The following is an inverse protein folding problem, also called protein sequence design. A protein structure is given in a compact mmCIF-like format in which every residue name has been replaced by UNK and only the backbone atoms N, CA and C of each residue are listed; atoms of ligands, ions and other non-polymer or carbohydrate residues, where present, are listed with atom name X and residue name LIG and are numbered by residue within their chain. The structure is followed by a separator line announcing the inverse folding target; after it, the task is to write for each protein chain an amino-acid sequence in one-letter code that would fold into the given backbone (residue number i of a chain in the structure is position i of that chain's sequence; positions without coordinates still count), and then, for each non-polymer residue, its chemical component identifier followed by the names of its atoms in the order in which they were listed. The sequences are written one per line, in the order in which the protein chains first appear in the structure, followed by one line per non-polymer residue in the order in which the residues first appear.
data_IF_832829944774
#
_entry.id   IF_832829944774
#
_cell.length_a   1.000
_cell.length_b   1.000
_cell.length_c   1.000
_cell.angle_alpha   90.00
_cell.angle_beta   90.00
_cell.angle_gamma   90.00
#
_symmetry.space_group_name_H-M   'P 1'
#
loop_
_entity.id
_entity.type
_entity.pdbx_description
1 polymer ?
#
# COMPACT_ATOMS: atom_id res chain seq x y z
N UNK A 1 2.39 -10.80 15.31
CA UNK A 1 1.30 -10.50 13.64
C UNK A 1 0.06 -10.12 13.76
N UNK A 2 -0.95 -11.07 14.09
CA UNK A 2 -2.04 -10.73 14.24
C UNK A 2 -2.47 -9.89 15.12
N UNK A 3 -2.05 -9.46 16.49
CA UNK A 3 -2.14 -8.32 16.89
C UNK A 3 -1.82 -6.66 16.32
N UNK A 4 -0.50 -6.64 15.77
CA UNK A 4 -0.36 -5.71 14.88
C UNK A 4 -1.64 -5.69 13.84
N UNK A 5 -1.82 -6.24 13.22
CA UNK A 5 -3.43 -6.21 12.23
C UNK A 5 -3.97 -5.80 12.79
N UNK A 6 -4.88 -6.47 13.88
CA UNK A 6 -5.88 -6.09 14.82
C UNK A 6 -5.54 -4.35 14.91
N UNK A 7 -4.93 -4.02 15.39
CA UNK A 7 -4.29 -2.59 16.06
C UNK A 7 -4.67 -2.19 14.50
N UNK A 8 -3.88 -1.99 13.92
CA UNK A 8 -4.21 -1.28 12.18
C UNK A 8 -5.66 -1.30 12.01
N UNK A 9 -6.14 -2.26 11.69
CA UNK A 9 -7.64 -2.17 11.67
C UNK A 9 -8.32 -1.39 12.77
N UNK A 10 -8.14 -1.52 14.07
CA UNK A 10 -8.49 -0.85 14.89
C UNK A 10 -8.66 1.22 14.97
N UNK A 11 -6.76 1.80 13.92
CA UNK A 11 -7.07 3.01 13.94
C UNK A 11 -7.15 3.34 12.81
N UNK A 12 -7.72 2.10 11.72
CA UNK A 12 -8.01 2.15 10.33
C UNK A 12 -9.56 1.58 10.39
N UNK A 13 -10.59 1.75 10.46
CA UNK A 13 -11.48 0.34 10.68
C UNK A 13 -12.00 0.26 9.20
N UNK A 14 -11.73 1.16 7.92
CA UNK A 14 -12.24 1.33 6.60
C UNK A 14 -11.53 0.11 5.82
N UNK A 15 -10.83 0.25 6.41
CA UNK A 15 -9.67 -1.32 5.83
C UNK A 15 -10.05 -2.78 6.08
N UNK A 16 -10.47 -3.29 4.94
CA UNK A 16 -10.60 -5.00 4.80
C UNK A 16 -9.69 -5.40 5.41
N UNK A 17 -9.63 -6.78 5.85
CA UNK A 17 -8.99 -7.55 6.61
C UNK A 17 -7.27 -7.86 5.55
N UNK A 18 -7.72 -7.89 4.13
CA UNK A 18 -6.76 -8.28 3.64
C UNK A 18 -6.05 -7.02 3.46
N UNK A 19 -6.23 -6.02 3.35
CA UNK A 19 -5.42 -5.09 2.61
C UNK A 19 -4.36 -4.92 3.72
N UNK A 20 -5.14 -4.68 5.22
CA UNK A 20 -4.69 -4.43 6.55
C UNK A 20 -3.43 -5.79 6.89
N UNK A 21 -3.83 -6.90 6.58
CA UNK A 21 -2.66 -7.84 6.88
C UNK A 21 -1.48 -7.74 5.73
N UNK A 22 -2.13 -7.43 4.64
CA UNK A 22 -0.48 -6.95 3.58
C UNK A 22 0.20 -6.02 3.75
N UNK A 23 -0.25 -4.48 4.30
CA UNK A 23 0.28 -3.62 4.58
C UNK A 23 1.02 -3.99 5.92
N UNK A 24 1.15 -4.70 6.59
CA UNK A 24 1.54 -5.09 8.07
C UNK A 24 2.77 -5.67 7.73
N UNK A 25 2.75 -7.12 6.86
CA UNK A 25 3.12 -8.14 6.71
C UNK A 25 4.81 -6.81 5.91
N UNK A 26 4.42 -5.98 5.07
CA UNK A 26 5.04 -5.47 4.33
C UNK A 26 5.75 -4.26 4.78
N UNK A 27 5.11 -3.53 6.04
CA UNK A 27 5.64 -2.20 6.63
C UNK A 27 5.91 -2.42 7.83
N UNK A 28 5.04 -3.44 8.18
CA UNK A 28 5.01 -3.53 9.74
C UNK A 28 4.03 -2.81 10.81
N UNK A 29 4.87 -1.72 11.62
CA UNK A 29 4.55 -1.20 12.16
C UNK A 29 4.60 0.59 11.48
N UNK A 30 5.33 0.60 10.25
CA UNK A 30 5.67 1.66 9.24
C UNK A 30 4.28 1.61 8.49
N UNK A 31 2.76 0.46 8.55
CA UNK A 31 2.27 0.88 8.10
C UNK A 31 0.87 2.03 8.38
N UNK A 32 1.30 2.78 10.01
CA UNK A 32 0.05 3.84 10.21
C UNK A 32 0.72 5.10 9.93
N UNK A 33 1.77 5.31 9.48
CA UNK A 33 2.85 6.64 8.72
C UNK A 33 2.40 6.58 6.87
N UNK A 34 2.36 5.19 6.27
CA UNK A 34 1.79 5.14 4.77
C UNK A 34 0.57 5.56 4.74
N UNK A 35 -0.49 5.16 6.06
CA UNK A 35 -1.98 5.59 6.07
C UNK A 35 -2.17 7.02 6.37
N UNK A 36 -1.16 7.37 7.42
CA UNK A 36 -1.44 8.86 7.94
C UNK A 36 -2.49 9.05 8.24
N UNK A 37 -3.39 10.60 7.62
CA UNK A 37 -4.66 10.97 8.44
C UNK A 37 -5.75 9.87 7.50
N UNK A 38 -5.83 9.68 6.76
CA UNK A 38 -6.79 9.01 6.22
C UNK A 38 -7.66 8.13 6.82
N UNK A 39 -8.56 8.52 6.69
CA UNK A 39 -10.36 8.23 7.38
C UNK A 39 -11.26 7.50 6.20
N UNK A 40 -10.81 7.15 5.00
CA UNK A 40 -11.74 6.30 4.04
C UNK A 40 -10.86 5.79 3.15
N UNK A 41 -11.28 5.11 2.18
CA UNK A 41 -10.50 4.07 1.28
C UNK A 41 -10.30 4.99 -0.05
N UNK A 42 -10.83 6.41 -0.25
CA UNK A 42 -10.76 7.32 -1.19
C UNK A 42 -9.71 8.06 -0.94
N UNK A 43 -9.38 8.36 0.58
CA UNK A 43 -8.41 9.21 0.98
C UNK A 43 -7.30 8.67 0.90
N UNK A 44 -7.27 6.93 0.51
CA UNK A 44 -5.83 6.52 0.13
C UNK A 44 -5.12 7.12 -0.94
N UNK A 45 -6.17 7.46 -1.87
CA UNK A 45 -5.82 8.48 -3.22
C UNK A 45 -6.40 7.06 -4.56
N UNK A 46 -5.52 7.19 -5.40
CA UNK A 46 -6.21 6.57 -6.79
C UNK A 46 -5.85 5.01 -6.41
N UNK A 47 -6.82 4.04 -6.59
CA UNK A 47 -6.53 2.31 -6.96
C UNK A 47 -5.59 2.21 -8.43
N UNK A 48 -4.22 1.44 -7.93
CA UNK A 48 -4.00 1.13 -8.87
C UNK A 48 -3.97 -0.13 -9.59
N UNK A 49 -4.75 -1.24 -8.69
CA UNK A 49 -5.25 -2.31 -9.04
C UNK A 49 -3.91 -2.80 -7.95
N UNK A 50 -4.02 -4.39 -8.00
CA UNK A 50 -3.87 -4.80 -7.00
C UNK A 50 -3.80 -4.58 -5.54
N UNK A 51 -4.75 -4.09 -5.16
CA UNK A 51 -4.93 -3.03 -4.19
C UNK A 51 -3.66 -2.39 -3.58
N UNK A 52 -3.06 -2.09 -4.59
CA UNK A 52 -2.33 -0.94 -4.57
C UNK A 52 -2.80 0.53 -4.44
N UNK A 53 -2.67 1.35 -3.87
CA UNK A 53 -2.67 2.57 -3.44
C UNK A 53 -2.15 3.91 -3.93
N UNK A 54 -2.19 5.10 -3.97
CA UNK A 54 -1.17 5.97 -4.04
C UNK A 54 -0.38 6.31 -3.04
N UNK A 55 -1.54 6.67 -1.81
CA UNK A 55 -0.45 6.69 -0.35
C UNK A 55 0.60 5.60 -0.61
N UNK A 56 0.73 4.69 -0.53
CA UNK A 56 1.75 3.62 -0.79
C UNK A 56 2.53 3.71 -1.54
N UNK A 57 2.49 4.23 -2.97
CA UNK A 57 3.59 4.80 -4.06
C UNK A 57 3.95 6.20 -3.31
N UNK A 58 3.44 6.89 -2.59
CA UNK A 58 3.95 8.01 -2.34
C UNK A 58 4.90 7.68 -1.13
N UNK A 59 4.38 7.01 0.12
CA UNK A 59 5.73 6.45 0.63
C UNK A 59 6.90 6.11 0.68
N UNK A 60 6.56 5.04 -0.84
CA UNK A 60 7.88 4.17 -0.95
C UNK A 60 8.60 5.51 -1.85
N UNK A 61 8.21 6.28 -2.53
CA UNK A 61 8.85 7.56 -3.48
C UNK A 61 9.61 8.23 -2.12
N UNK A 62 8.95 8.67 -0.83
CA UNK A 62 9.68 9.64 0.01
C UNK A 62 10.32 8.94 1.17
N UNK A 63 9.95 7.43 1.23
CA UNK A 63 10.76 6.57 2.16
C UNK A 63 11.63 5.51 2.00
N UNK A 64 11.52 5.23 0.73
CA UNK A 64 12.30 4.27 0.24
C UNK A 64 12.80 4.25 -1.23
N UNK A 65 12.88 5.23 -1.56
CA UNK A 65 13.60 5.55 -2.82
C UNK A 65 13.13 5.21 -4.10
N UNK A 66 12.02 4.63 -3.70
CA UNK A 66 11.31 3.98 -5.03
C UNK A 66 11.03 5.38 -6.13
N UNK A 67 11.75 5.17 -7.40
CA UNK A 67 12.09 6.46 -8.13
C UNK A 67 11.05 5.82 -9.95
N UNK A 68 10.97 4.50 -9.82
CA UNK A 68 10.54 3.69 -10.74
C UNK A 68 9.14 3.21 -10.63
N UNK A 69 8.76 2.77 -11.68
CA UNK A 69 7.10 1.72 -11.36
C UNK A 69 7.94 0.38 -11.33
N UNK A 70 9.37 -0.14 -11.60
CA UNK A 70 10.07 -0.90 -11.91
C UNK A 70 9.94 -1.32 -10.22
N UNK A 71 10.80 0.04 -9.37
CA UNK A 71 11.21 -0.83 -8.08
C UNK A 71 9.45 -0.58 -6.43
N UNK A 72 8.78 -0.10 -7.49
CA UNK A 72 7.49 -0.07 -6.32
C UNK A 72 7.07 -1.79 -6.96
N UNK A 73 6.77 -1.94 -8.25
CA UNK A 73 6.31 -3.17 -8.08
C UNK A 73 7.03 -4.22 -7.69
N UNK A 74 8.11 -4.71 -8.36
CA UNK A 74 9.21 -5.74 -8.53
C UNK A 74 9.96 -5.63 -7.54
N UNK A 75 10.40 -4.66 -6.27
CA UNK A 75 11.63 -4.81 -5.62
C UNK A 75 10.91 -4.57 -4.15
N UNK A 76 9.98 -3.15 -4.42
CA UNK A 76 9.23 -3.05 -2.62
C UNK A 76 8.40 -4.05 -2.74
N UNK A 77 6.95 -3.91 -3.19
CA UNK A 77 5.78 -4.80 -2.94
C UNK A 77 5.77 -5.88 -3.79
N UNK A 78 6.48 -6.39 -4.97
CA UNK A 78 5.84 -7.56 -5.53
C UNK A 78 4.42 -7.75 -6.46
N UNK A 79 4.23 -6.20 -6.62
CA UNK A 79 2.67 -5.93 -6.82
C UNK A 79 2.23 -6.30 -8.15
N UNK A 80 3.66 -6.28 -8.97
CA UNK A 80 3.24 -6.53 -10.54
C UNK A 80 3.08 -8.22 -10.41
N UNK A 81 3.04 -8.73 -9.83
CA UNK A 81 2.38 -10.43 -9.96
C UNK A 81 1.04 -10.44 -10.03
N UNK A 82 0.48 -9.12 -9.51
CA UNK A 82 -1.19 -8.87 -9.10
C UNK A 82 -1.95 -8.03 -10.71
N UNK A 83 -0.68 -7.08 -11.09
CA UNK A 83 -1.28 -6.17 -12.07
C UNK A 83 -1.43 -6.79 -13.54
N UNK A 84 -2.60 -6.41 -14.02
CA UNK A 84 -2.14 -6.49 -15.19
C UNK A 84 -1.67 -5.35 -16.43
N UNK A 85 -1.02 -5.74 -17.87
CA UNK A 85 0.05 -4.82 -18.04
C UNK A 85 -0.60 -3.75 -18.55
N UNK A 86 -1.96 -3.32 -18.80
CA UNK A 86 -2.61 -2.06 -19.13
C UNK A 86 -2.47 -1.34 -17.40
N UNK A 87 -2.56 -2.19 -16.72
CA UNK A 87 -2.29 -1.55 -14.79
C UNK A 87 -0.89 -0.96 -14.38
N UNK A 88 -0.30 -1.79 -15.34
CA UNK A 88 1.22 -1.74 -15.34
C UNK A 88 1.76 -0.07 -15.66
N UNK A 89 0.93 0.14 -16.56
CA UNK A 89 1.36 0.98 -17.38
C UNK A 89 0.83 2.78 -16.86
N UNK A 90 0.23 2.52 -16.17
CA UNK A 90 -0.37 3.91 -15.36
C UNK A 90 0.64 4.46 -14.21
N UNK A 91 1.47 3.40 -13.69
CA UNK A 91 2.37 4.04 -13.39
C UNK A 91 3.77 4.38 -13.66
N UNK A 92 3.89 4.79 -15.07
CA UNK A 92 5.08 5.16 -15.94
C UNK A 92 4.57 6.64 -15.89
#
# INVERSE_FOLDING_TARGET
FDAQVAKLKSAYPFLDQRLARRLTRLYGTRAQVLLGLAKSIADLGRNFGGDLHEAEVRYLVENEWAVTAEDVLWRRTKRGLHLSREQVSVLD
#
